data_IF_673785620707
#
_entry.id   IF_673785620707
#
_cell.length_a   1.000
_cell.length_b   1.000
_cell.length_c   1.000
_cell.angle_alpha   90.00
_cell.angle_beta   90.00
_cell.angle_gamma   90.00
#
_symmetry.space_group_name_H-M   'P 1'
#
loop_
_entity.id
_entity.type
_entity.pdbx_description
1 polymer ?
#
# COMPACT_ATOMS: atom_id res chain seq x y z
N UNK A 1 23.78 10.21 -2.54
CA UNK A 1 22.75 10.78 -3.99
C UNK A 1 21.34 10.64 -3.79
N UNK A 2 21.03 12.16 -3.94
CA UNK A 2 19.93 12.28 -3.75
C UNK A 2 19.04 12.22 -5.08
N UNK A 3 18.20 11.02 -5.32
CA UNK A 3 17.02 10.97 -6.70
C UNK A 3 16.00 11.53 -6.94
N UNK A 4 15.88 11.88 -8.01
CA UNK A 4 14.32 12.16 -8.03
C UNK A 4 14.38 12.01 -9.55
N UNK A 5 13.18 11.08 -10.16
CA UNK A 5 13.05 11.13 -11.68
C UNK A 5 11.20 11.02 -11.91
N UNK A 6 10.78 11.75 -12.80
CA UNK A 6 9.98 11.51 -13.55
C UNK A 6 10.25 10.48 -14.72
N UNK A 7 9.48 9.37 -14.67
CA UNK A 7 8.84 8.87 -16.39
C UNK A 7 7.63 8.51 -16.72
N UNK A 8 7.55 8.23 -17.93
CA UNK A 8 6.77 8.46 -18.68
C UNK A 8 5.29 6.88 -19.14
N UNK A 9 6.24 5.76 -19.07
CA UNK A 9 6.29 4.59 -19.14
C UNK A 9 6.27 3.45 -18.18
N UNK A 10 5.43 2.78 -18.60
CA UNK A 10 6.26 1.67 -17.50
C UNK A 10 7.39 0.79 -17.84
N UNK A 11 8.00 1.01 -18.83
CA UNK A 11 9.27 0.42 -19.24
C UNK A 11 10.33 1.21 -18.67
N UNK A 12 10.24 2.60 -19.39
CA UNK A 12 11.23 3.50 -18.30
C UNK A 12 11.57 3.68 -16.98
N UNK A 13 10.02 3.23 -16.51
CA UNK A 13 9.99 3.01 -14.66
C UNK A 13 10.59 1.62 -14.92
N UNK A 14 10.82 1.00 -14.80
CA UNK A 14 11.12 -0.75 -14.63
C UNK A 14 12.46 -0.40 -14.65
N UNK A 15 13.23 0.12 -16.12
CA UNK A 15 14.73 0.85 -16.88
C UNK A 15 15.26 1.64 -15.37
N UNK A 16 14.18 2.34 -14.82
CA UNK A 16 14.79 3.67 -13.26
C UNK A 16 14.97 2.59 -12.62
N UNK A 17 14.26 1.68 -11.84
CA UNK A 17 14.06 0.77 -10.77
C UNK A 17 15.44 -0.09 -10.84
N UNK A 18 15.18 -0.48 -12.10
CA UNK A 18 17.05 -1.33 -12.33
C UNK A 18 18.51 -0.65 -12.07
N UNK A 19 18.61 0.34 -12.06
CA UNK A 19 19.53 1.76 -10.95
C UNK A 19 19.07 1.67 -9.44
N UNK A 20 18.54 0.99 -9.11
CA UNK A 20 18.21 1.48 -7.46
C UNK A 20 19.97 -0.12 -7.03
N UNK A 21 20.22 0.21 -5.88
CA UNK A 21 21.32 -0.21 -5.86
C UNK A 21 20.38 -1.30 -4.88
N UNK A 22 21.14 -3.16 -5.19
CA UNK A 22 20.75 -4.32 -4.69
C UNK A 22 20.49 -3.78 -3.17
N UNK A 23 19.81 -4.83 -2.75
CA UNK A 23 19.54 -4.87 -1.14
C UNK A 23 18.35 -3.51 -0.90
N UNK A 24 18.08 -2.23 -1.74
CA UNK A 24 18.06 -1.19 -1.04
C UNK A 24 16.24 -1.28 -1.01
N UNK A 25 15.53 -0.75 0.06
CA UNK A 25 14.06 -0.23 0.49
C UNK A 25 13.86 -0.33 -0.91
N UNK A 26 12.66 -0.17 -1.34
CA UNK A 26 12.08 0.60 -2.36
C UNK A 26 9.99 -0.20 -1.61
N UNK A 27 9.33 1.49 -1.55
CA UNK A 27 8.19 1.11 -1.84
C UNK A 27 7.48 1.60 -2.79
N UNK A 28 6.75 0.93 -3.95
CA UNK A 28 5.44 1.54 -4.47
C UNK A 28 4.31 1.73 -3.54
N UNK A 29 3.54 2.43 -3.77
CA UNK A 29 4.12 3.96 -3.82
C UNK A 29 3.28 4.30 -2.91
N UNK A 30 3.89 6.40 -2.68
CA UNK A 30 3.35 6.48 -1.73
C UNK A 30 1.88 7.45 -1.88
N UNK A 31 1.94 7.26 -3.15
CA UNK A 31 0.26 7.69 -3.67
C UNK A 31 -0.18 7.01 -5.55
N UNK A 32 -1.20 6.61 -5.14
CA UNK A 32 -1.61 5.94 -6.44
C UNK A 32 -2.07 4.58 -6.26
N UNK A 33 -2.08 3.96 -6.68
CA UNK A 33 -2.17 2.57 -7.04
C UNK A 33 -1.47 1.76 -8.28
N UNK A 34 -1.36 0.31 -8.37
CA UNK A 34 -0.79 -0.70 -9.22
C UNK A 34 -0.72 0.28 -10.55
N UNK A 35 -0.20 -0.35 -12.29
CA UNK A 35 -0.24 -0.14 -12.98
C UNK A 35 -2.17 -0.48 -13.35
N UNK A 36 -2.68 0.36 -14.54
CA UNK A 36 -4.10 0.68 -14.48
C UNK A 36 -4.53 0.66 -16.28
N UNK A 37 -4.91 -0.70 -16.73
CA UNK A 37 -4.82 -1.06 -18.09
C UNK A 37 -5.54 -0.01 -18.85
N UNK A 38 -4.89 0.92 -20.41
CA UNK A 38 -5.79 2.17 -20.85
C UNK A 38 -5.56 3.16 -20.41
N UNK A 39 -4.67 3.16 -19.53
CA UNK A 39 -4.32 4.64 -18.47
C UNK A 39 -2.36 4.84 -18.64
N UNK A 40 -2.44 5.62 -19.41
CA UNK A 40 -0.60 6.20 -19.72
C UNK A 40 -0.74 6.68 -18.15
N UNK A 41 0.28 6.11 -17.61
CA UNK A 41 0.40 6.22 -15.91
C UNK A 41 2.07 7.28 -16.21
N UNK A 42 2.56 8.48 -14.91
CA UNK A 42 3.39 8.85 -14.88
C UNK A 42 3.98 8.59 -13.34
N UNK A 43 5.29 8.17 -13.40
CA UNK A 43 6.01 7.88 -11.95
C UNK A 43 6.66 8.83 -11.51
N UNK A 44 6.67 9.20 -9.86
CA UNK A 44 8.00 10.14 -9.47
C UNK A 44 8.52 9.06 -8.60
N UNK A 45 10.15 8.65 -8.86
CA UNK A 45 10.62 7.43 -8.14
C UNK A 45 11.83 8.53 -7.63
N UNK A 46 11.85 8.83 -5.82
CA UNK A 46 12.97 9.48 -5.14
C UNK A 46 13.08 8.75 -3.65
N UNK A 47 14.03 9.42 -3.31
CA UNK A 47 14.71 8.40 -2.22
C UNK A 47 14.64 9.69 -1.02
N UNK A 48 13.82 10.89 -1.13
CA UNK A 48 14.32 11.78 -0.52
C UNK A 48 13.80 11.09 1.09
N UNK A 49 14.65 11.54 2.34
CA UNK A 49 13.94 11.45 3.74
C UNK A 49 12.53 11.97 3.69
N UNK A 50 11.78 11.01 4.10
CA UNK A 50 10.02 11.30 4.84
C UNK A 50 10.02 10.63 6.49
N UNK A 51 9.02 11.23 7.02
CA UNK A 51 9.07 11.00 8.76
C UNK A 51 8.90 9.40 8.76
N UNK A 52 7.82 8.59 8.18
CA UNK A 52 7.64 7.21 8.15
C UNK A 52 8.51 6.11 7.48
N UNK A 53 8.84 6.74 6.50
CA UNK A 53 9.63 5.67 5.12
C UNK A 53 11.06 5.86 5.20
N UNK A 54 11.82 6.90 5.99
CA UNK A 54 12.94 7.23 6.16
C UNK A 54 13.85 7.63 4.81
N UNK A 55 14.80 6.40 4.53
CA UNK A 55 15.63 6.78 2.86
C UNK A 55 15.29 5.72 2.01
N UNK A 56 14.26 5.03 2.41
CA UNK A 56 13.51 4.07 1.48
C UNK A 56 13.59 5.17 0.00
N UNK A 57 13.93 3.88 -1.13
CA UNK A 57 13.02 4.72 -2.39
C UNK A 57 11.61 4.66 -2.39
N UNK A 58 11.11 5.67 -2.98
CA UNK A 58 9.52 5.34 -3.34
C UNK A 58 9.23 6.08 -4.60
N UNK A 59 7.79 5.32 -5.41
CA UNK A 59 7.39 5.96 -5.91
C UNK A 59 5.76 6.65 -6.07
N UNK A 60 5.94 7.62 -7.29
CA UNK A 60 4.17 8.08 -6.92
C UNK A 60 3.61 7.82 -8.55
N UNK A 61 2.40 6.97 -8.15
CA UNK A 61 1.52 7.47 -9.68
C UNK A 61 0.50 8.23 -9.73
N UNK A 62 0.48 8.79 -11.05
CA UNK A 62 -1.20 9.78 -10.94
C UNK A 62 -2.00 8.90 -10.44
N UNK A 63 -3.87 9.61 -9.75
CA UNK A 63 -4.95 9.03 -9.97
C UNK A 63 -5.26 8.47 -10.60
N UNK A 64 -5.00 8.05 -11.88
CA UNK A 64 -5.41 7.33 -12.66
C UNK A 64 -4.90 5.94 -12.33
N UNK A 65 -4.41 5.34 -11.44
CA UNK A 65 -3.90 4.11 -10.96
C UNK A 65 -4.59 3.65 -10.68
N UNK A 66 -5.95 4.21 -9.69
CA UNK A 66 -6.52 4.17 -8.27
C UNK A 66 -7.65 3.21 -9.28
N UNK A 67 -8.24 1.88 -8.38
CA UNK A 67 -9.46 1.33 -8.89
C UNK A 67 -10.17 2.15 -8.80
N UNK A 68 -11.27 1.61 -10.06
CA UNK A 68 -13.10 2.62 -9.51
C UNK A 68 -13.51 2.76 -8.49
N UNK A 69 -13.15 1.50 -7.85
CA UNK A 69 -13.94 0.98 -6.79
C UNK A 69 -13.50 1.09 -5.51
N UNK A 70 -12.42 1.58 -5.44
CA UNK A 70 -11.78 2.12 -4.00
C UNK A 70 -12.44 2.94 -3.31
N UNK A 71 -12.43 1.96 -2.02
CA UNK A 71 -13.64 2.82 -0.96
C UNK A 71 -13.51 4.25 -0.63
N UNK A 72 -12.12 4.02 -0.09
CA UNK A 72 -10.92 5.46 0.29
C UNK A 72 -10.73 6.87 -0.62
N UNK A 73 -11.12 6.19 -2.28
CA UNK A 73 -10.75 7.40 -3.00
C UNK A 73 -11.43 8.75 -3.07
N UNK A 74 -12.18 9.12 -2.81
CA UNK A 74 -12.89 10.33 -2.07
C UNK A 74 -12.27 11.01 -1.63
N UNK A 75 -11.72 10.02 -0.22
CA UNK A 75 -11.38 10.66 0.30
C UNK A 75 -9.45 10.26 1.26
N UNK A 76 -8.58 10.08 -0.16
CA UNK A 76 -7.76 9.06 0.02
C UNK A 76 -6.63 10.51 0.87
N UNK A 77 -5.60 10.03 1.24
CA UNK A 77 -4.67 10.41 2.09
C UNK A 77 -3.67 11.06 1.00
N UNK A 78 -3.48 10.66 -0.41
CA UNK A 78 -2.77 11.42 -1.06
C UNK A 78 -3.51 12.56 -1.81
N UNK A 79 -4.57 13.34 -1.26
CA UNK A 79 -5.50 14.33 -1.75
C UNK A 79 -5.46 15.49 -1.09
N UNK A 80 -4.17 15.51 0.17
CA UNK A 80 -3.98 16.75 1.09
C UNK A 80 -3.00 17.06 1.37
N UNK A 81 -2.04 17.74 1.99
CA UNK A 81 -0.85 18.67 2.01
C UNK A 81 0.16 17.88 1.01
N UNK A 82 1.43 17.81 1.10
CA UNK A 82 2.08 17.64 -0.02
C UNK A 82 2.69 17.14 -0.97
N UNK A 83 1.94 15.81 -0.59
CA UNK A 83 1.40 14.90 -1.53
C UNK A 83 0.82 14.92 -2.75
N UNK A 84 -0.49 16.08 -1.72
CA UNK A 84 -1.43 15.99 -3.62
C UNK A 84 -0.78 17.69 -4.05
N UNK A 85 0.42 17.97 -4.12
CA UNK A 85 0.88 18.93 -5.05
C UNK A 85 1.70 17.96 -6.12
N UNK A 86 2.24 16.96 -5.69
CA UNK A 86 3.16 15.45 -6.42
C UNK A 86 2.26 14.84 -7.44
N UNK A 87 1.35 14.83 -6.69
CA UNK A 87 0.06 14.02 -7.55
C UNK A 87 -0.71 14.82 -8.72
N UNK A 88 -0.87 16.17 -8.39
CA UNK A 88 -1.16 17.25 -9.44
C UNK A 88 0.05 17.20 -10.51
N UNK A 89 1.25 17.46 -10.36
CA UNK A 89 2.20 17.41 -11.41
C UNK A 89 2.64 16.02 -12.36
N UNK A 90 1.91 14.90 -11.99
CA UNK A 90 1.97 13.73 -12.31
C UNK A 90 0.76 13.64 -13.74
N UNK A 91 0.27 14.94 -13.92
CA UNK A 91 -0.18 15.09 -14.99
C UNK A 91 -1.90 13.82 -15.34
N UNK A 92 -2.63 14.54 -16.01
CA UNK A 92 -3.83 13.96 -16.52
C UNK A 92 -4.82 13.89 -14.90
N UNK A 93 -5.53 14.69 -14.68
CA UNK A 93 -6.42 14.19 -13.52
C UNK A 93 -7.86 13.22 -14.27
N UNK A 94 -7.46 12.19 -13.94
CA UNK A 94 -8.58 11.27 -14.27
C UNK A 94 -9.59 11.48 -13.05
N UNK A 95 -10.78 12.01 -13.37
CA UNK A 95 -12.11 12.39 -12.33
C UNK A 95 -12.61 11.08 -11.77
N UNK A 96 -12.31 9.87 -12.10
CA UNK A 96 -12.45 8.55 -11.59
C UNK A 96 -11.34 7.68 -11.87
N UNK A 97 -11.49 7.05 -11.04
CA UNK A 97 -10.27 5.45 -11.00
C UNK A 97 -10.45 4.63 -12.50
N UNK A 98 -9.33 3.94 -12.52
CA UNK A 98 -9.16 2.74 -13.60
C UNK A 98 -10.38 1.45 -13.37
N UNK A 99 -10.73 0.67 -14.58
CA UNK A 99 -11.70 -0.41 -13.80
C UNK A 99 -11.03 -1.40 -14.64
N UNK A 100 -9.38 -1.51 -14.51
CA UNK A 100 -8.59 -3.00 -14.41
C UNK A 100 -7.34 -2.61 -14.75
N UNK A 101 -6.49 -3.82 -13.93
CA UNK A 101 -5.15 -3.47 -13.24
C UNK A 101 -4.74 -4.02 -14.36
N UNK A 102 -3.41 -3.54 -15.04
CA UNK A 102 -2.67 -3.90 -15.96
C UNK A 102 -1.42 -5.06 -15.71
N UNK A 103 -1.96 -6.39 -15.69
CA UNK A 103 -0.99 -6.86 -14.81
C UNK A 103 0.01 -7.54 -15.40
N UNK A 104 0.50 -7.15 -16.62
CA UNK A 104 1.45 -7.06 -17.50
C UNK A 104 2.76 -6.47 -16.64
N UNK A 105 2.33 -5.45 -16.50
CA UNK A 105 3.23 -3.84 -15.93
C UNK A 105 3.48 -3.91 -14.57
N UNK A 106 2.51 -4.82 -14.05
CA UNK A 106 2.73 -5.13 -12.56
C UNK A 106 3.78 -6.57 -12.48
N UNK A 107 3.63 -7.18 -13.57
CA UNK A 107 4.34 -8.55 -13.31
C UNK A 107 6.34 -8.06 -14.16
N UNK A 108 6.18 -6.98 -14.88
CA UNK A 108 7.41 -6.20 -15.69
C UNK A 108 8.22 -5.44 -13.84
N UNK A 109 7.09 -4.86 -13.25
CA UNK A 109 7.71 -3.94 -12.17
C UNK A 109 8.23 -5.09 -11.18
N UNK A 110 7.46 -6.05 -11.21
CA UNK A 110 7.66 -7.29 -9.41
C UNK A 110 9.31 -7.84 -10.58
N UNK A 111 9.60 -8.20 -11.85
CA UNK A 111 10.61 -8.81 -12.57
C UNK A 111 11.86 -7.46 -12.23
N UNK A 112 11.59 -6.18 -12.37
CA UNK A 112 12.62 -5.32 -12.34
C UNK A 112 12.44 -4.57 -10.58
N UNK A 113 12.09 -5.54 -9.82
CA UNK A 113 12.48 -5.33 -8.89
C UNK A 113 13.12 -6.29 -7.69
N UNK A 114 13.00 -6.93 -8.49
CA UNK A 114 13.93 -8.97 -7.39
C UNK A 114 15.02 -8.68 -6.83
N UNK A 115 15.62 -7.48 -7.33
CA UNK A 115 17.06 -6.72 -6.54
C UNK A 115 16.54 -6.44 -5.21
N UNK A 116 15.69 -6.14 -5.12
CA UNK A 116 15.06 -4.79 -3.80
C UNK A 116 14.54 -5.43 -3.02
N UNK A 117 14.29 -5.05 -1.82
CA UNK A 117 13.70 -5.79 -1.29
C UNK A 117 12.62 -4.31 -0.58
N UNK A 118 11.45 -5.13 -1.63
CA UNK A 118 10.52 -4.13 -1.62
C UNK A 118 9.00 -4.73 -1.51
N UNK A 119 8.02 -3.56 -1.57
CA UNK A 119 6.96 -3.81 -1.26
C UNK A 119 5.43 -2.70 -1.84
N UNK A 120 4.41 -2.74 -2.14
CA UNK A 120 3.18 -2.02 -1.99
C UNK A 120 2.09 -2.38 -1.58
N UNK A 121 1.08 -0.97 -1.77
CA UNK A 121 -0.63 -1.17 -1.04
C UNK A 121 -1.03 -1.56 -2.56
N UNK A 122 -2.34 -2.54 -2.50
CA UNK A 122 -3.44 -2.24 -3.81
C UNK A 122 -4.97 -2.48 -2.77
N UNK A 123 -5.49 -1.12 -3.70
CA UNK A 123 -7.17 -1.26 -3.37
C UNK A 123 -7.91 -2.39 -4.49
N UNK A 124 -6.86 -2.31 -5.43
CA UNK A 124 -7.49 -3.62 -6.42
C UNK A 124 -8.10 -4.82 -6.08
N UNK A 125 -9.29 -5.55 -6.60
CA UNK A 125 -9.74 -6.86 -6.45
C UNK A 125 -9.19 -7.79 -6.42
N UNK A 126 -8.59 -8.02 -5.06
CA UNK A 126 -7.77 -9.51 -5.42
C UNK A 126 -8.33 -10.85 -5.09
N UNK A 127 -9.56 -10.87 -5.53
CA UNK A 127 -10.40 -12.46 -5.70
C UNK A 127 -10.06 -11.95 -7.55
N UNK A 128 -9.68 -11.14 -8.43
CA UNK A 128 -10.06 -10.92 -9.48
C UNK A 128 -8.47 -11.45 -9.84
N UNK A 129 -7.59 -10.58 -9.29
CA UNK A 129 -6.15 -10.74 -9.64
C UNK A 129 -5.22 -11.47 -8.73
N UNK A 130 -5.93 -12.43 -7.89
CA UNK A 130 -5.11 -13.30 -6.93
C UNK A 130 -3.89 -13.90 -7.81
N UNK A 131 -4.08 -14.33 -8.92
CA UNK A 131 -2.61 -14.89 -9.69
C UNK A 131 -1.76 -14.05 -9.92
N UNK A 132 -1.86 -12.72 -10.12
CA UNK A 132 -1.00 -12.05 -10.27
C UNK A 132 -0.20 -11.66 -9.41
N UNK A 133 -1.28 -11.27 -8.26
CA UNK A 133 -0.62 -11.08 -6.46
C UNK A 133 0.85 -11.67 -6.46
N UNK A 134 -0.15 -13.08 -6.12
CA UNK A 134 0.59 -14.58 -5.64
C UNK A 134 2.12 -13.89 -6.84
N UNK A 135 2.38 -14.37 -7.93
CA UNK A 135 3.17 -14.16 -8.96
C UNK A 135 4.33 -13.47 -8.84
N UNK A 136 3.73 -12.01 -8.64
CA UNK A 136 4.49 -11.18 -7.87
C UNK A 136 4.97 -10.91 -6.54
N UNK A 137 4.60 -11.56 -6.16
CA UNK A 137 4.95 -11.64 -4.43
C UNK A 137 6.21 -12.96 -4.57
N UNK A 138 5.75 -13.96 -5.20
CA UNK A 138 6.89 -15.06 -5.79
C UNK A 138 8.45 -14.28 -6.48
N UNK A 139 8.14 -13.00 -7.20
CA UNK A 139 9.07 -12.30 -7.97
C UNK A 139 9.83 -11.90 -7.01
N UNK A 140 9.58 -11.50 -6.09
CA UNK A 140 10.31 -10.35 -5.09
C UNK A 140 9.70 -9.10 -4.89
N UNK A 141 8.47 -8.72 -4.94
CA UNK A 141 7.61 -7.54 -4.58
C UNK A 141 6.31 -8.07 -4.21
N UNK A 142 6.44 -7.67 -2.44
CA UNK A 142 5.15 -8.09 -2.18
C UNK A 142 4.17 -7.01 -2.18
N UNK A 143 3.16 -7.04 -2.68
CA UNK A 143 2.02 -6.79 -2.81
C UNK A 143 1.16 -6.81 -2.10
N UNK A 144 0.58 -6.01 -1.03
CA UNK A 144 -0.14 -6.13 0.20
C UNK A 144 -1.52 -5.96 -0.73
N UNK A 145 -2.59 -6.52 -0.19
CA UNK A 145 -4.31 -6.03 -0.32
C UNK A 145 -4.27 -5.66 0.48
N UNK A 146 -4.10 -4.06 0.45
CA UNK A 146 -5.68 -3.05 1.29
C UNK A 146 -6.62 -3.13 1.71
N UNK A 147 -7.40 -2.96 2.71
CA UNK A 147 -8.25 -3.25 2.82
C UNK A 147 -8.90 -2.45 4.08
N UNK A 148 -10.11 -2.23 3.96
CA UNK A 148 -10.95 -1.32 5.19
C UNK A 148 -11.76 -1.87 5.79
N UNK A 149 -12.05 -3.12 5.75
CA UNK A 149 -12.48 -4.29 6.31
C UNK A 149 -11.90 -5.39 6.94
N UNK A 150 -12.56 -6.37 7.91
CA UNK A 150 -11.17 -6.77 8.70
C UNK A 150 -11.84 -8.43 8.62
N UNK A 151 -12.74 -8.48 7.70
CA UNK A 151 -13.18 -10.26 7.24
C UNK A 151 -12.95 -9.97 6.14
N UNK A 152 -13.04 -9.06 5.20
CA UNK A 152 -12.27 -8.96 3.69
C UNK A 152 -10.43 -9.28 3.93
N UNK A 153 -10.26 -8.39 5.44
CA UNK A 153 -8.36 -9.01 5.77
C UNK A 153 -8.21 -10.40 5.70
N UNK A 154 -9.05 -11.02 6.51
CA UNK A 154 -9.06 -12.66 7.04
C UNK A 154 -9.00 -13.58 5.80
N UNK A 155 -10.17 -13.19 4.73
CA UNK A 155 -10.05 -13.94 3.36
C UNK A 155 -9.64 -14.00 2.78
N UNK A 156 -8.60 -13.24 2.20
CA UNK A 156 -7.59 -12.41 1.62
C UNK A 156 -6.47 -12.93 1.95
N UNK A 157 -6.21 -12.50 3.63
CA UNK A 157 -4.72 -13.77 3.74
C UNK A 157 -5.01 -15.12 4.02
N UNK A 158 -6.35 -15.68 4.27
CA UNK A 158 -6.62 -17.02 4.26
C UNK A 158 -6.13 -17.81 2.75
N UNK A 159 -6.44 -16.56 1.63
CA UNK A 159 -6.03 -16.89 0.12
C UNK A 159 -4.67 -17.36 0.24
N UNK A 160 -3.73 -16.74 1.09
CA UNK A 160 -2.52 -16.66 0.94
C UNK A 160 -1.84 -15.79 0.37
N UNK A 161 -2.23 -14.19 0.54
CA UNK A 161 -1.86 -13.06 -0.12
C UNK A 161 -1.71 -12.16 1.14
N UNK A 162 -0.60 -11.54 1.21
CA UNK A 162 0.11 -10.95 2.54
C UNK A 162 -1.01 -9.66 2.30
N UNK A 163 -1.36 -9.38 3.91
CA UNK A 163 -2.76 -8.10 3.90
C UNK A 163 -2.18 -6.90 4.64
N UNK A 164 -2.99 -5.73 4.26
CA UNK A 164 -2.87 -4.52 5.45
C UNK A 164 -4.49 -4.53 5.74
N UNK A 165 -4.74 -4.01 7.22
CA UNK A 165 -6.05 -3.31 7.49
C UNK A 165 -5.83 -2.02 8.36
N UNK A 166 -6.99 -1.43 7.17
CA UNK A 166 -6.47 0.24 8.19
C UNK A 166 -7.62 0.09 9.53
N UNK A 167 -7.26 0.79 10.77
CA UNK A 167 -7.99 0.13 11.63
C UNK A 167 -8.51 1.44 12.30
N UNK A 168 -9.29 1.62 13.69
CA UNK A 168 -9.88 2.57 14.54
C UNK A 168 -8.05 3.68 14.67
N UNK A 169 -8.68 4.94 14.66
CA UNK A 169 -7.70 6.00 15.38
C UNK A 169 -6.69 5.39 16.80
N UNK A 170 -7.40 4.88 17.33
CA UNK A 170 -7.09 4.74 18.92
C UNK A 170 -6.60 3.45 19.08
N UNK A 171 -6.52 2.63 17.93
CA UNK A 171 -6.10 0.91 17.86
C UNK A 171 -4.60 1.06 18.29
N UNK A 172 -3.88 0.40 19.15
CA UNK A 172 -2.36 0.48 19.95
C UNK A 172 -1.96 -1.04 19.86
N UNK A 173 -2.45 -1.40 20.28
CA UNK A 173 -2.47 -3.28 20.45
C UNK A 173 -2.69 -4.36 19.21
N UNK A 174 -1.87 -5.53 19.14
CA UNK A 174 -2.15 -6.24 18.09
C UNK A 174 -3.59 -7.01 18.43
N UNK A 175 -4.30 -6.93 17.46
CA UNK A 175 -5.78 -7.77 17.13
C UNK A 175 -5.42 -9.09 16.69
N UNK A 176 -6.84 -9.98 17.32
CA UNK A 176 -7.01 -11.14 17.14
C UNK A 176 -7.75 -10.72 15.68
N UNK A 177 -7.35 -11.20 14.47
CA UNK A 177 -8.06 -11.70 13.57
C UNK A 177 -8.63 -12.80 13.06
N UNK A 178 -9.47 -13.20 14.02
CA UNK A 178 -10.39 -14.67 13.42
C UNK A 178 -8.89 -15.83 13.15
N UNK A 179 -7.99 -15.81 14.50
CA UNK A 179 -7.07 -16.61 14.94
C UNK A 179 -6.19 -16.12 13.73
N UNK A 180 -5.83 -15.05 13.39
CA UNK A 180 -4.53 -14.37 12.29
C UNK A 180 -4.20 -13.34 13.25
N UNK A 181 -2.93 -13.30 13.71
CA UNK A 181 -2.57 -12.37 14.23
C UNK A 181 -2.53 -11.01 13.43
N UNK A 182 -2.82 -10.15 14.01
CA UNK A 182 -2.72 -8.25 13.44
C UNK A 182 -2.01 -7.44 14.25
N UNK A 183 -0.93 -7.36 13.67
CA UNK A 183 0.52 -6.28 14.32
C UNK A 183 0.37 -4.90 13.59
N UNK A 184 0.43 -4.14 14.70
CA UNK A 184 0.36 -2.28 14.65
C UNK A 184 1.92 -2.41 13.78
N UNK A 185 1.45 -1.04 12.72
CA UNK A 185 2.77 -0.74 12.06
C UNK A 185 3.52 -0.05 13.22
N UNK A 186 4.73 0.01 13.28
CA UNK A 186 5.80 0.53 14.20
C UNK A 186 5.62 1.83 14.14
N UNK A 187 5.92 2.52 12.86
CA UNK A 187 5.56 3.72 12.93
C UNK A 187 4.67 4.37 12.93
N UNK A 188 3.81 3.96 12.85
CA UNK A 188 2.86 4.55 13.91
C UNK A 188 2.46 4.45 15.90
N UNK A 189 3.35 3.41 16.50
CA UNK A 189 3.18 3.74 17.91
C UNK A 189 4.11 4.64 18.61
N UNK A 190 5.30 5.11 17.28
CA UNK A 190 6.45 5.83 18.05
C UNK A 190 7.21 6.44 17.47
N UNK A 191 6.92 8.22 17.17
CA UNK A 191 7.81 9.17 17.01
C UNK A 191 9.41 8.22 16.00
N UNK A 192 9.39 9.39 15.19
CA UNK A 192 11.00 9.05 14.27
C UNK A 192 11.04 7.45 14.02
N UNK A 193 10.22 6.34 14.41
CA UNK A 193 10.04 5.55 13.88
C UNK A 193 10.22 5.44 12.28
N UNK A 194 10.66 4.46 11.53
CA UNK A 194 10.92 4.03 9.88
C UNK A 194 11.03 3.02 9.20
N UNK A 195 10.50 3.20 8.14
CA UNK A 195 10.95 1.87 7.54
C UNK A 195 12.26 1.34 7.48
N UNK A 196 13.05 2.06 7.72
CA UNK A 196 14.66 1.87 8.14
C UNK A 196 14.65 1.06 8.98
N UNK A 197 13.59 1.24 10.32
CA UNK A 197 14.51 0.99 11.73
C UNK A 197 13.16 -0.61 11.34
N UNK A 198 12.59 -0.84 10.63
CA UNK A 198 11.26 -2.15 11.22
C UNK A 198 11.68 -3.04 10.25
N UNK A 199 11.96 -3.98 11.33
CA UNK A 199 12.07 -5.50 10.80
C UNK A 199 13.32 -6.12 10.59
N UNK A 200 14.46 -5.04 10.97
CA UNK A 200 15.88 -5.43 10.99
C UNK A 200 16.59 -5.09 9.50
N UNK A 201 16.07 -4.58 8.64
CA UNK A 201 16.13 -4.38 7.64
C UNK A 201 15.12 -5.06 6.28
N UNK A 202 14.42 -5.81 7.19
CA UNK A 202 13.24 -6.64 6.51
C UNK A 202 11.62 -6.03 6.62
N UNK A 203 11.05 -4.68 6.31
CA UNK A 203 10.05 -4.23 6.45
C UNK A 203 8.86 -5.05 6.69
N UNK A 204 8.18 -5.06 8.28
CA UNK A 204 6.56 -6.33 7.75
C UNK A 204 6.13 -6.26 7.14
N UNK A 205 5.81 -4.87 5.62
CA UNK A 205 4.75 -5.37 4.47
C UNK A 205 5.95 -5.46 3.34
N UNK A 206 7.28 -6.03 3.69
CA UNK A 206 8.04 -6.48 2.75
C UNK A 206 8.33 -7.96 2.85
N UNK A 207 7.53 -8.55 3.82
CA UNK A 207 7.28 -9.90 4.00
C UNK A 207 6.53 -10.65 2.92
N UNK A 208 6.70 -11.13 2.39
CA UNK A 208 5.43 -12.02 1.62
C UNK A 208 4.88 -13.13 2.25
N UNK A 209 5.76 -13.68 2.76
CA UNK A 209 5.66 -15.13 3.63
C UNK A 209 5.39 -14.69 4.88
N UNK A 210 4.70 -14.32 5.68
CA UNK A 210 4.31 -14.16 7.05
C UNK A 210 3.04 -14.42 7.74
N UNK A 211 3.12 -14.81 8.81
CA UNK A 211 1.77 -15.20 9.53
C UNK A 211 1.31 -14.64 10.08
N UNK A 212 0.75 -13.25 9.76
CA UNK A 212 0.13 -12.31 10.60
C UNK A 212 -0.25 -10.90 9.49
N UNK A 213 -1.24 -10.00 9.56
CA UNK A 213 -1.69 -8.88 8.85
C UNK A 213 -0.90 -7.86 9.48
N UNK A 214 -0.54 -6.79 8.69
CA UNK A 214 0.10 -5.69 9.23
C UNK A 214 -1.47 -4.84 9.14
N UNK A 215 -1.56 -3.94 10.38
CA UNK A 215 -2.67 -3.14 10.53
C UNK A 215 -2.07 -1.58 10.87
N UNK A 216 -2.83 -0.85 10.15
CA UNK A 216 -2.64 0.99 10.16
C UNK A 216 -4.07 1.61 10.67
N UNK A 217 -3.73 1.85 12.49
CA UNK A 217 -4.26 2.59 12.57
C UNK A 217 -4.81 4.28 12.09
N UNK A 218 -6.17 4.33 11.29
CA UNK A 218 -6.15 5.62 10.73
C UNK A 218 -5.26 6.69 11.29
N UNK A 219 -4.88 7.64 10.48
CA UNK A 219 -3.82 8.61 11.03
C UNK A 219 -3.73 9.67 10.28
N UNK A 220 -3.21 11.06 11.00
CA UNK A 220 -3.36 12.22 10.03
C UNK A 220 -3.99 13.45 10.25
N UNK A 221 -4.43 14.05 9.41
CA UNK A 221 -5.42 15.31 9.10
C UNK A 221 -6.81 14.48 8.27
N UNK A 222 -6.80 13.28 8.09
CA UNK A 222 -7.77 12.43 7.52
C UNK A 222 -8.34 11.06 8.75
N UNK A 223 -7.45 11.16 9.72
CA UNK A 223 -7.86 10.19 10.69
C UNK A 223 -9.31 9.77 10.90
N UNK A 224 -10.10 10.64 11.45
CA UNK A 224 -11.18 10.76 11.32
C UNK A 224 -12.51 10.64 10.56
N UNK A 225 -12.08 10.88 9.12
CA UNK A 225 -12.96 10.64 7.83
C UNK A 225 -12.11 9.63 7.80
N UNK A 226 -11.79 9.12 7.68
CA UNK A 226 -11.20 7.31 7.43
C UNK A 226 -12.35 6.46 8.31
N UNK A 227 -11.64 6.75 9.78
CA UNK A 227 -12.65 6.28 10.55
C UNK A 227 -14.23 5.97 10.21
N UNK A 228 -14.71 7.46 10.22
CA UNK A 228 -16.28 7.40 9.99
C UNK A 228 -16.38 6.64 8.70
N UNK A 229 -15.65 6.79 7.20
CA UNK A 229 -16.01 6.10 6.61
C UNK A 229 -16.36 4.34 6.58
N UNK A 230 -15.04 3.78 7.67
CA UNK A 230 -14.90 2.56 7.72
C UNK A 230 -15.98 1.82 9.07
N UNK A 231 -15.90 2.81 10.24
CA UNK A 231 -16.89 2.27 11.01
C UNK A 231 -18.13 1.56 10.70
N UNK A 232 -18.86 1.43 10.14
CA UNK A 232 -19.45 0.49 9.73
C UNK A 232 -19.23 -1.05 9.59
N UNK A 233 -17.82 -1.13 8.63
CA UNK A 233 -17.38 -2.60 8.38
C UNK A 233 -16.87 -3.15 9.76
N UNK A 234 -15.89 -2.00 11.05
CA UNK A 234 -15.29 -2.97 11.99
C UNK A 234 -16.80 -2.64 13.05
N UNK A 235 -18.06 -2.08 13.02
CA UNK A 235 -19.15 -2.82 13.67
C UNK A 235 -19.73 -3.60 13.52
N UNK A 236 -19.95 -4.05 12.56
CA UNK A 236 -20.26 -5.82 11.33
C UNK A 236 -19.81 -6.80 12.03
N UNK A 237 -17.75 -6.26 12.32
CA UNK A 237 -17.33 -7.66 12.41
C UNK A 237 -17.18 -7.80 13.82
N UNK A 238 -17.03 -6.74 14.81
CA UNK A 238 -17.39 -6.97 16.29
C UNK A 238 -18.75 -7.56 16.54
N UNK A 239 -19.76 -7.08 16.04
CA UNK A 239 -21.10 -7.87 16.16
C UNK A 239 -21.12 -9.32 15.88
N UNK A 240 -20.83 -9.75 14.63
CA UNK A 240 -20.52 -10.86 14.37
C UNK A 240 -20.27 -11.90 14.98
N UNK A 241 -18.78 -11.33 16.37
CA UNK A 241 -18.24 -11.91 17.35
C UNK A 241 -19.01 -12.12 18.74
N UNK A 242 -19.64 -11.13 18.69
CA UNK A 242 -20.86 -11.17 20.31
C UNK A 242 -19.62 -10.08 20.85
N UNK A 243 -18.42 -9.33 20.23
CA UNK A 243 -17.77 -8.65 21.00
C UNK A 243 -18.50 -7.15 20.61
N UNK A 244 -17.83 -6.23 21.63
CA UNK A 244 -18.17 -4.37 21.25
C UNK A 244 -16.84 -4.07 20.91
N UNK A 245 -16.81 -2.65 19.90
CA UNK A 245 -16.05 -1.81 20.00
C UNK A 245 -15.34 -1.08 21.00
N UNK A 246 -14.08 -1.20 20.88
CA UNK A 246 -12.86 -0.81 22.04
C UNK A 246 -13.73 0.58 22.38
N UNK A 247 -14.17 1.00 23.47
CA UNK A 247 -14.43 2.28 23.75
C UNK A 247 -13.52 3.15 23.57
#
# INVERSE_FOLDING_TARGET
MRFSTHVASVEDFCLALLQIPAGSLFRHNDAGDLPALGRPQRWLLTNREQGKTGKSYRSRTSRGSCPADCLIYPICYASVGPISWHWKALGKWFKRGAKAMDWRAVLEMAKATSHLVSWTYTHWDWRRYRKTLLRANALGMTINVSTEDPTEAVKAFRAGLPVTLVAPPTQRRPLDLDGVPGYICPALLQEGFTCDDCGNGSPLCARADRHFIVVFPAHGGRANKVWSLIKPLWERWWSSRGEQPPC
#
